data_IF_899740837132
#
_entry.id   IF_899740837132
#
_cell.length_a   1.000
_cell.length_b   1.000
_cell.length_c   1.000
_cell.angle_alpha   90.00
_cell.angle_beta   90.00
_cell.angle_gamma   90.00
#
_symmetry.space_group_name_H-M   'P 1'
#
loop_
_entity.id
_entity.type
_entity.pdbx_description
1 polymer ?
#
# COMPACT_ATOMS: atom_id res chain seq x y z
N UNK A 1 -4.64 -7.67 39.80
CA UNK A 1 -4.10 -7.91 38.19
C UNK A 1 -5.48 -8.18 37.52
N UNK A 2 -6.93 -8.59 38.15
CA UNK A 2 -7.79 -8.52 36.97
C UNK A 2 -8.77 -7.61 37.03
N UNK A 3 -8.59 -6.31 37.49
CA UNK A 3 -9.24 -5.33 36.90
C UNK A 3 -8.71 -4.27 36.04
N UNK A 4 -7.22 -4.48 35.78
CA UNK A 4 -6.34 -4.22 34.82
C UNK A 4 -6.93 -4.40 33.20
N UNK A 5 -6.87 -6.39 33.52
CA UNK A 5 -7.21 -6.59 32.33
C UNK A 5 -9.39 -6.66 31.83
N UNK A 6 -9.78 -6.09 32.96
CA UNK A 6 -11.03 -5.43 32.03
C UNK A 6 -10.85 -4.42 31.85
N UNK A 7 -10.15 -3.06 32.34
CA UNK A 7 -9.70 -1.92 32.05
C UNK A 7 -9.28 -2.10 30.42
N UNK A 8 -8.61 -2.66 30.47
CA UNK A 8 -7.66 -3.02 28.82
C UNK A 8 -8.92 -3.68 27.82
N UNK A 9 -9.49 -4.60 27.98
CA UNK A 9 -10.52 -4.90 27.33
C UNK A 9 -11.89 -3.95 27.13
N UNK A 10 -12.28 -3.06 28.28
CA UNK A 10 -13.12 -2.31 27.75
C UNK A 10 -12.67 -0.85 26.91
N UNK A 11 -11.40 -0.70 27.33
CA UNK A 11 -10.55 0.19 26.15
C UNK A 11 -10.51 -0.08 24.70
N UNK A 12 -10.22 -1.55 24.90
CA UNK A 12 -10.07 -1.88 23.30
C UNK A 12 -11.45 -2.34 22.69
N UNK A 13 -12.79 -2.69 23.51
CA UNK A 13 -14.20 -2.58 22.72
C UNK A 13 -14.31 -1.26 22.47
N UNK A 14 -14.42 0.14 23.21
CA UNK A 14 -14.90 1.38 22.51
C UNK A 14 -13.68 1.70 21.38
N UNK A 15 -12.36 1.40 21.47
CA UNK A 15 -11.44 1.54 20.25
C UNK A 15 -11.74 0.77 18.79
N UNK A 16 -12.75 -0.66 19.45
CA UNK A 16 -12.88 -1.43 18.14
C UNK A 16 -14.64 -0.29 17.92
N UNK A 17 -14.97 0.25 18.68
CA UNK A 17 -16.49 0.64 18.77
C UNK A 17 -16.56 1.76 17.24
N UNK A 18 -15.33 2.73 17.88
CA UNK A 18 -14.85 3.98 17.14
C UNK A 18 -14.51 3.71 15.94
N UNK A 19 -13.76 2.86 15.59
CA UNK A 19 -13.09 2.46 14.58
C UNK A 19 -13.41 1.41 13.67
N UNK A 20 -14.53 1.03 13.75
CA UNK A 20 -15.75 0.42 13.09
C UNK A 20 -15.95 1.22 11.83
N UNK A 21 -16.65 1.94 12.25
CA UNK A 21 -17.16 3.11 11.49
C UNK A 21 -16.41 3.82 10.28
N UNK A 22 -14.97 3.79 10.68
CA UNK A 22 -14.13 4.55 9.38
C UNK A 22 -13.17 3.61 9.16
N UNK A 23 -13.32 2.36 9.18
CA UNK A 23 -12.89 1.34 8.57
C UNK A 23 -12.64 1.24 7.32
N UNK A 24 -13.58 1.29 6.22
CA UNK A 24 -13.85 1.89 4.72
C UNK A 24 -12.63 3.12 4.48
N UNK A 25 -13.20 3.88 5.04
CA UNK A 25 -12.05 5.52 4.67
C UNK A 25 -10.56 5.00 5.01
N UNK A 26 -10.22 4.75 6.37
CA UNK A 26 -8.71 3.95 6.52
C UNK A 26 -8.30 2.87 5.78
N UNK A 27 -8.96 1.98 5.44
CA UNK A 27 -8.61 1.28 3.93
C UNK A 27 -8.48 1.59 2.85
N UNK A 28 -9.59 2.76 2.35
CA UNK A 28 -9.16 3.57 1.05
C UNK A 28 -7.93 4.72 1.49
N UNK A 29 -7.65 4.81 2.31
CA UNK A 29 -6.48 5.99 2.47
C UNK A 29 -5.32 5.26 2.58
N UNK A 30 -5.48 4.19 3.09
CA UNK A 30 -4.14 3.28 2.73
C UNK A 30 -3.96 2.81 1.16
N UNK A 31 -4.90 2.05 0.60
CA UNK A 31 -4.45 2.04 -0.76
C UNK A 31 -4.27 3.13 -1.09
N UNK A 32 -4.52 4.44 -1.08
CA UNK A 32 -4.06 5.38 -2.21
C UNK A 32 -2.48 5.84 -2.00
N UNK A 33 -1.95 5.69 -0.96
CA UNK A 33 -0.64 5.78 -0.59
C UNK A 33 -0.08 4.80 -0.47
N UNK A 34 -0.75 2.97 -0.58
CA UNK A 34 0.07 2.18 -1.49
C UNK A 34 0.51 2.30 -2.89
N UNK A 35 -0.82 3.30 -3.46
CA UNK A 35 -0.75 3.16 -4.96
C UNK A 35 0.23 4.83 -5.54
N UNK A 36 0.51 5.60 -4.52
CA UNK A 36 1.01 6.77 -4.24
C UNK A 36 2.58 5.98 -4.62
N UNK A 37 2.92 5.06 -3.27
CA UNK A 37 4.37 4.76 -3.45
C UNK A 37 4.77 3.83 -4.90
N UNK A 38 4.03 3.03 -5.46
CA UNK A 38 3.71 2.13 -7.13
C UNK A 38 3.90 3.15 -7.82
N UNK A 39 3.47 4.16 -7.83
CA UNK A 39 3.25 5.22 -8.78
C UNK A 39 4.89 6.00 -9.14
N UNK A 40 5.51 6.46 -7.76
CA UNK A 40 6.84 7.33 -8.10
C UNK A 40 7.60 6.46 -8.28
N UNK A 41 7.68 5.12 -7.19
CA UNK A 41 8.93 4.34 -7.52
C UNK A 41 9.20 3.33 -8.58
N UNK A 42 7.87 3.29 -9.39
CA UNK A 42 8.17 2.41 -11.32
C UNK A 42 8.29 3.64 -11.88
N UNK A 43 7.58 5.09 -11.42
CA UNK A 43 7.80 6.02 -13.02
C UNK A 43 9.53 6.51 -12.51
N UNK A 44 10.23 6.01 -11.53
CA UNK A 44 11.44 6.50 -11.47
C UNK A 44 12.33 5.42 -12.05
N UNK A 45 11.58 3.94 -11.91
CA UNK A 45 12.54 2.92 -12.38
C UNK A 45 12.32 3.12 -14.72
N UNK A 46 11.35 3.55 -14.64
CA UNK A 46 10.91 4.15 -16.20
C UNK A 46 11.95 5.11 -16.34
N UNK A 47 12.34 6.03 -15.85
CA UNK A 47 13.32 7.12 -15.95
C UNK A 47 12.54 8.76 -16.01
N UNK A 48 10.99 8.13 -15.63
CA UNK A 48 10.41 9.43 -15.73
C UNK A 48 10.29 10.29 -14.36
N UNK A 49 10.55 11.41 -14.23
CA UNK A 49 11.23 12.42 -13.12
C UNK A 49 10.12 12.60 -12.64
N UNK A 50 10.16 12.47 -11.37
CA UNK A 50 9.51 12.56 -10.07
C UNK A 50 10.01 13.73 -8.81
N UNK A 51 9.40 14.33 -8.37
CA UNK A 51 9.41 15.14 -6.71
C UNK A 51 10.11 14.34 -5.84
N UNK A 52 10.34 13.04 -5.73
CA UNK A 52 10.65 11.99 -4.55
C UNK A 52 12.45 11.25 -5.62
N UNK A 53 12.67 11.74 -6.21
CA UNK A 53 14.11 10.71 -7.59
C UNK A 53 15.25 10.42 -6.17
N UNK A 54 15.57 9.58 -6.40
CA UNK A 54 16.53 8.86 -5.80
C UNK A 54 16.45 8.23 -4.25
N UNK A 55 15.23 8.78 -3.59
CA UNK A 55 14.77 8.32 -2.46
C UNK A 55 13.51 6.89 -2.31
N UNK A 56 13.52 6.67 -3.20
CA UNK A 56 11.99 5.57 -3.88
C UNK A 56 12.53 4.43 -4.27
N UNK A 57 13.78 4.06 -4.79
CA UNK A 57 14.17 2.90 -5.38
C UNK A 57 14.18 1.75 -4.01
N UNK A 58 14.83 2.46 -2.65
CA UNK A 58 14.59 1.26 -1.94
C UNK A 58 13.14 0.49 -1.46
N UNK A 59 12.57 0.76 -1.94
CA UNK A 59 11.26 0.32 -2.07
C UNK A 59 10.75 -0.40 -3.47
N UNK A 60 11.65 -1.01 -4.00
CA UNK A 60 11.64 -1.60 -5.14
C UNK A 60 11.25 -2.90 -4.70
N UNK A 61 12.31 -3.61 -3.79
CA UNK A 61 11.82 -4.98 -2.94
C UNK A 61 10.31 -5.40 -2.48
N UNK A 62 10.44 -4.36 -1.67
CA UNK A 62 8.25 -4.18 -0.89
C UNK A 62 7.39 -4.32 -2.20
N UNK A 63 7.56 -3.25 -2.85
CA UNK A 63 6.50 -3.25 -3.93
C UNK A 63 6.77 -3.87 -4.81
N UNK A 64 7.58 -4.44 -4.94
CA UNK A 64 7.97 -5.89 -6.58
C UNK A 64 6.74 -6.68 -6.60
N UNK A 65 6.60 -7.66 -5.44
CA UNK A 65 5.33 -8.59 -5.05
C UNK A 65 4.23 -8.41 -5.51
N UNK A 66 3.96 -7.22 -4.58
CA UNK A 66 2.33 -6.55 -5.21
C UNK A 66 2.16 -5.77 -6.28
N UNK A 67 3.00 -5.49 -7.16
CA UNK A 67 2.83 -5.15 -8.74
C UNK A 67 2.19 -5.56 -9.20
N UNK A 68 1.87 -7.11 -9.69
CA UNK A 68 0.94 -7.55 -10.44
C UNK A 68 -0.63 -7.40 -10.52
N UNK A 69 -0.92 -7.22 -9.12
CA UNK A 69 -1.81 -6.74 -8.59
C UNK A 69 -2.54 -5.42 -8.45
N UNK A 70 -1.50 -4.63 -8.40
CA UNK A 70 -1.21 -3.59 -8.39
C UNK A 70 -1.79 -2.88 -10.12
N UNK A 71 -1.12 -3.50 -11.19
CA UNK A 71 -1.19 -2.69 -12.57
C UNK A 71 -2.40 -3.08 -13.12
N UNK A 72 -3.46 -4.46 -12.91
CA UNK A 72 -4.59 -5.22 -13.18
C UNK A 72 -5.16 -4.05 -12.81
N UNK A 73 -5.23 -3.83 -11.52
CA UNK A 73 -6.36 -3.08 -10.73
C UNK A 73 -6.09 -1.22 -11.15
N UNK A 74 -5.34 -0.84 -11.83
CA UNK A 74 -5.09 0.70 -12.35
C UNK A 74 -5.23 -0.09 -13.67
N UNK A 75 -5.86 -1.23 -14.25
CA UNK A 75 -6.80 -1.38 -15.52
C UNK A 75 -5.27 -1.35 -16.47
N UNK A 76 -4.23 -1.42 -16.43
CA UNK A 76 -3.08 -1.89 -17.34
C UNK A 76 -3.34 -3.11 -17.66
N UNK A 77 -3.73 -3.60 -19.05
CA UNK A 77 -3.74 -5.19 -20.02
C UNK A 77 -2.16 -5.51 -19.69
N UNK A 78 -1.03 -5.18 -19.64
CA UNK A 78 0.14 -5.96 -19.79
C UNK A 78 1.01 -5.09 -18.90
N UNK A 79 2.12 -5.30 -18.30
CA UNK A 79 3.16 -4.78 -17.77
C UNK A 79 3.66 -4.29 -18.69
N UNK A 80 3.97 -2.61 -18.17
CA UNK A 80 4.86 -2.00 -19.14
C UNK A 80 6.55 -2.15 -18.68
N UNK A 81 7.01 -3.43 -18.16
CA UNK A 81 8.26 -4.07 -17.78
C UNK A 81 8.53 -4.60 -18.55
N UNK A 82 9.52 -4.98 -19.69
CA UNK A 82 9.77 -6.33 -20.96
C UNK A 82 11.06 -7.00 -20.15
N UNK A 83 11.68 -6.35 -19.06
CA UNK A 83 12.86 -7.52 -18.15
C UNK A 83 12.02 -7.67 -17.13
N UNK A 84 11.10 -7.09 -16.00
CA UNK A 84 11.06 -7.35 -14.97
C UNK A 84 10.24 -7.81 -14.21
N UNK A 85 9.90 -8.26 -12.89
CA UNK A 85 8.53 -9.14 -12.56
C UNK A 85 7.02 -8.10 -12.66
N UNK A 86 7.01 -8.32 -13.51
CA UNK A 86 5.32 -8.92 -14.09
C UNK A 86 5.38 -9.57 -15.29
N UNK A 87 6.02 -10.91 -15.33
CA UNK A 87 6.08 -11.83 -16.49
C UNK A 87 4.95 -12.44 -16.65
N UNK A 88 3.69 -12.30 -15.70
CA UNK A 88 2.43 -12.78 -15.82
C UNK A 88 1.32 -11.78 -16.37
N UNK A 89 1.04 -11.36 -17.72
CA UNK A 89 0.62 -12.55 -18.71
C UNK A 89 1.80 -12.88 -19.37
#
# INVERSE_FOLDING_TARGET
MKLIHKFVAFSKGLDEYYASSYRGVLAKSQKEIDDFFMIITFSEMMGIPNPYELYTLELLPELMPKFHVWHQKVGLNESPFENFPCTCC
#
